data_IF_769797035374
#
_entry.id   IF_769797035374
#
_cell.length_a   1.000
_cell.length_b   1.000
_cell.length_c   1.000
_cell.angle_alpha   90.00
_cell.angle_beta   90.00
_cell.angle_gamma   90.00
#
_symmetry.space_group_name_H-M   'P 1'
#
loop_
_entity.id
_entity.type
_entity.pdbx_description
1 polymer ?
#
# COMPACT_ATOMS: atom_id res chain seq x y z
N UNK A 1 1.29 17.20 0.69
CA UNK A 1 2.06 16.63 0.09
C UNK A 1 2.59 15.22 0.12
N UNK A 2 2.68 14.30 -0.83
CA UNK A 2 2.78 12.98 -1.58
C UNK A 2 3.77 12.51 -1.04
N UNK A 3 4.45 13.28 -0.46
CA UNK A 3 5.70 11.95 0.08
C UNK A 3 5.42 10.49 0.75
N UNK A 4 5.81 9.50 0.51
CA UNK A 4 6.08 8.06 1.42
C UNK A 4 6.50 8.20 2.20
N UNK A 5 5.58 7.75 3.18
CA UNK A 5 6.44 7.16 4.70
C UNK A 5 7.56 6.54 4.43
N UNK A 6 7.52 5.52 3.33
CA UNK A 6 8.61 4.86 3.54
C UNK A 6 9.37 4.42 2.59
N UNK A 7 10.72 4.83 2.26
CA UNK A 7 11.71 4.12 1.23
C UNK A 7 12.30 2.93 1.38
N UNK A 8 11.94 2.39 0.79
CA UNK A 8 12.86 1.05 0.58
C UNK A 8 13.89 0.29 -0.34
N UNK A 9 14.75 -0.38 -0.26
CA UNK A 9 15.32 -1.26 -0.61
C UNK A 9 16.01 -2.72 -1.02
N UNK A 10 15.48 -3.30 -1.67
CA UNK A 10 15.38 -5.34 -1.25
C UNK A 10 16.67 -5.09 -2.10
N UNK A 11 17.07 -6.68 -1.47
CA UNK A 11 18.31 -7.41 -2.44
C UNK A 11 18.83 -7.68 -3.64
N UNK A 12 17.43 -7.50 -4.21
CA UNK A 12 17.76 -7.37 -6.13
C UNK A 12 17.93 -6.06 -6.17
N UNK A 13 18.17 -5.15 -5.47
CA UNK A 13 18.67 -3.85 -5.64
C UNK A 13 17.05 -3.00 -6.79
N UNK A 14 16.33 -3.16 -5.69
CA UNK A 14 15.09 -2.21 -6.56
C UNK A 14 14.72 -1.23 -5.42
N UNK A 15 14.39 -0.53 -5.69
CA UNK A 15 13.78 0.71 -4.69
C UNK A 15 12.42 0.58 -4.62
N UNK A 16 11.77 0.62 -3.82
CA UNK A 16 10.27 0.67 -3.62
C UNK A 16 9.64 1.94 -2.49
N UNK A 17 8.42 2.27 -2.82
CA UNK A 17 7.99 3.07 -1.13
C UNK A 17 6.83 2.23 -0.89
N UNK A 18 6.45 3.22 0.44
CA UNK A 18 5.45 2.60 1.16
C UNK A 18 4.41 3.74 1.84
N UNK A 19 3.12 3.69 1.61
CA UNK A 19 2.69 4.42 2.70
C UNK A 19 1.79 3.77 3.45
N UNK A 20 2.18 4.20 5.21
CA UNK A 20 1.39 3.37 5.90
C UNK A 20 -0.14 3.96 6.50
N UNK A 21 -0.84 2.84 6.52
CA UNK A 21 -2.54 3.73 6.77
C UNK A 21 -2.84 2.66 8.07
N UNK A 22 -3.93 3.35 9.05
CA UNK A 22 -4.20 2.32 9.93
C UNK A 22 -5.81 2.50 9.63
N UNK A 23 -6.36 1.53 9.67
CA UNK A 23 -8.15 2.00 9.57
C UNK A 23 -9.23 1.16 10.56
N UNK A 24 -9.77 1.78 10.97
CA UNK A 24 -11.08 1.13 11.65
C UNK A 24 -12.00 0.44 11.16
N UNK A 25 -12.53 1.27 9.91
CA UNK A 25 -13.42 0.54 9.19
C UNK A 25 -13.00 -0.32 7.97
N UNK A 26 -13.98 -0.38 6.68
CA UNK A 26 -13.53 -0.17 5.67
C UNK A 26 -12.76 0.53 4.42
N UNK A 27 -13.36 1.70 4.94
CA UNK A 27 -12.30 3.07 4.26
C UNK A 27 -10.69 3.07 4.82
N UNK A 28 -10.04 3.38 3.15
CA UNK A 28 -8.95 4.00 3.48
C UNK A 28 -8.94 5.72 2.90
N UNK A 29 -8.58 6.06 3.99
CA UNK A 29 -8.36 7.75 4.00
C UNK A 29 -7.30 8.10 3.00
N UNK A 30 -7.10 8.48 1.99
CA UNK A 30 -5.76 8.97 0.80
C UNK A 30 -6.42 10.58 0.54
N UNK A 31 -5.26 11.51 0.77
CA UNK A 31 -5.24 12.39 1.14
C UNK A 31 -5.04 12.87 -0.83
N UNK A 32 -5.74 13.52 -1.60
CA UNK A 32 -5.43 13.98 -3.04
C UNK A 32 -3.70 13.91 -4.00
N UNK A 33 -2.76 14.16 -2.35
CA UNK A 33 -1.55 13.92 -2.72
C UNK A 33 -1.29 12.68 -3.19
N UNK A 34 -1.47 11.67 -1.69
CA UNK A 34 -0.88 10.62 -1.98
C UNK A 34 -1.98 9.89 -3.00
N UNK A 35 -3.40 10.16 -3.41
CA UNK A 35 -3.63 9.40 -4.82
C UNK A 35 -2.94 9.95 -6.34
N UNK A 36 -2.40 11.31 -6.15
CA UNK A 36 -1.67 11.68 -7.41
C UNK A 36 -0.69 10.98 -7.71
N UNK A 37 0.50 11.02 -6.57
CA UNK A 37 1.88 10.30 -6.48
C UNK A 37 1.36 8.86 -6.70
N UNK A 38 0.61 7.72 -6.35
CA UNK A 38 0.74 6.93 -7.01
C UNK A 38 0.26 6.55 -8.48
N UNK A 39 -0.93 7.34 -9.07
CA UNK A 39 -1.24 7.34 -10.17
C UNK A 39 0.34 7.94 -11.16
N UNK A 40 0.90 9.00 -10.56
CA UNK A 40 2.06 9.29 -11.39
C UNK A 40 3.35 8.08 -11.30
N UNK A 41 3.05 7.12 -9.94
CA UNK A 41 4.30 6.39 -9.84
C UNK A 41 3.93 4.63 -9.67
N UNK A 42 2.88 4.02 -11.03
CA UNK A 42 2.60 3.34 -10.26
C UNK A 42 2.99 1.72 -10.05
N UNK A 43 4.47 1.82 -10.53
CA UNK A 43 4.92 0.48 -10.16
C UNK A 43 5.89 0.69 -8.84
N UNK A 44 6.57 -0.42 -8.51
CA UNK A 44 7.20 -0.25 -7.45
C UNK A 44 6.60 0.32 -5.70
N UNK A 45 5.73 0.73 -6.04
CA UNK A 45 4.37 2.04 -4.90
C UNK A 45 3.44 1.07 -4.04
N UNK A 46 3.73 1.24 -3.31
CA UNK A 46 2.69 0.51 -2.17
C UNK A 46 2.24 1.00 -1.05
N UNK A 47 1.18 0.80 -0.40
CA UNK A 47 0.02 1.00 0.58
C UNK A 47 -0.24 -0.31 1.65
N UNK A 48 0.27 0.29 2.35
CA UNK A 48 0.41 -1.03 3.67
C UNK A 48 -0.37 -0.42 4.63
N UNK A 49 -1.54 -1.19 4.39
CA UNK A 49 -2.58 -1.11 5.31
C UNK A 49 -3.20 -2.01 6.73
N UNK A 50 -2.78 -1.07 7.89
CA UNK A 50 -3.03 -2.73 9.20
C UNK A 50 -4.97 -1.89 9.55
N UNK A 51 -6.04 -3.38 9.34
CA UNK A 51 -6.98 -3.13 8.98
C UNK A 51 -8.05 -3.38 11.05
N UNK A 52 -7.60 -2.49 11.93
CA UNK A 52 -8.19 -2.86 13.28
C UNK A 52 -8.87 -3.80 13.53
N UNK A 53 -9.95 -3.79 12.76
CA UNK A 53 -11.16 -4.90 12.91
C UNK A 53 -11.23 -6.07 12.94
N UNK A 54 -10.20 -5.91 11.78
CA UNK A 54 -9.16 -7.57 11.35
C UNK A 54 -8.47 -8.30 11.86
N UNK A 55 -7.91 -7.22 12.11
CA UNK A 55 -6.21 -7.54 12.71
C UNK A 55 -5.43 -8.26 12.33
N UNK A 56 -6.06 -7.62 10.79
CA UNK A 56 -4.81 -7.69 9.84
C UNK A 56 -3.95 -6.94 9.15
N UNK A 57 -3.06 -7.43 8.06
CA UNK A 57 -2.12 -6.52 7.40
C UNK A 57 -2.35 -6.60 5.93
N UNK A 58 -2.53 -5.39 5.26
CA UNK A 58 -3.06 -5.78 3.86
C UNK A 58 -2.21 -4.81 3.09
N UNK A 59 -1.57 -5.51 2.10
CA UNK A 59 -0.58 -4.86 0.77
C UNK A 59 -1.62 -4.16 -0.01
N UNK A 60 -0.99 -3.23 -0.99
CA UNK A 60 -2.08 -3.34 -2.19
C UNK A 60 -0.99 -2.65 -2.76
N UNK A 61 -0.59 -2.87 -4.16
CA UNK A 61 0.53 -2.04 -5.27
C UNK A 61 -0.43 -0.20 -5.60
N UNK A 62 0.94 0.45 -5.89
CA UNK A 62 -0.01 1.69 -5.98
C UNK A 62 -0.78 2.08 -7.28
N UNK A 63 -0.03 0.91 -8.23
CA UNK A 63 -1.48 1.18 -9.42
C UNK A 63 -2.95 1.09 -9.27
N UNK A 64 -3.53 0.42 -8.15
CA UNK A 64 -4.96 0.17 -8.08
C UNK A 64 -5.16 1.23 -6.81
N UNK A 65 -4.61 2.58 -7.02
CA UNK A 65 -4.72 3.19 -6.10
C UNK A 65 -6.32 3.98 -5.61
N UNK A 66 -6.74 4.32 -7.00
CA UNK A 66 -7.84 4.97 -7.36
C UNK A 66 -9.41 3.83 -6.78
N UNK A 67 -8.82 2.43 -7.36
CA UNK A 67 -9.67 1.07 -6.45
C UNK A 67 -9.68 1.25 -5.18
N UNK A 68 -8.73 1.35 -4.74
CA UNK A 68 -8.80 1.55 -2.98
C UNK A 68 -9.09 2.28 -2.13
N UNK A 69 -9.50 3.79 -3.23
CA UNK A 69 -9.93 5.07 -2.61
C UNK A 69 -11.55 5.02 -2.70
N UNK A 70 -11.94 4.09 -4.11
CA UNK A 70 -13.34 4.30 -3.92
C UNK A 70 -13.58 2.57 -3.32
N UNK A 71 -13.10 1.80 -2.94
CA UNK A 71 -13.65 0.32 -2.47
C UNK A 71 -13.08 0.16 -1.23
N UNK A 72 -12.03 0.71 -0.83
CA UNK A 72 -11.49 0.77 0.80
C UNK A 72 -11.22 -0.92 0.69
N UNK A 73 -11.02 -1.68 1.52
CA UNK A 73 -10.45 -2.93 1.96
C UNK A 73 -11.53 -3.85 1.35
N UNK A 74 -12.40 -3.58 0.82
CA UNK A 74 -13.15 -4.21 -0.13
C UNK A 74 -12.42 -4.75 -1.27
N UNK A 75 -11.61 -3.98 -1.69
CA UNK A 75 -10.53 -4.01 -2.73
C UNK A 75 -9.53 -5.48 -2.13
N UNK A 76 -9.60 -6.36 -3.22
CA UNK A 76 -8.70 -7.86 -2.52
C UNK A 76 -7.37 -7.03 -2.66
N UNK A 77 -6.42 -7.17 -1.62
CA UNK A 77 -5.06 -6.91 -1.37
C UNK A 77 -4.17 -7.87 -2.30
N UNK A 78 -3.15 -7.45 -2.79
CA UNK A 78 -1.69 -8.20 -3.49
C UNK A 78 -1.24 -9.48 -2.21
N UNK A 79 -1.00 -8.61 -1.17
CA UNK A 79 -0.44 -9.54 -0.25
C UNK A 79 -1.45 -9.14 1.40
N UNK A 80 -1.69 -10.29 1.74
CA UNK A 80 -2.06 -10.05 3.17
C UNK A 80 -1.41 -11.33 4.53
N UNK A 81 -0.75 -10.05 5.40
CA UNK A 81 -0.17 -10.52 6.59
C UNK A 81 1.10 -10.03 6.61
N UNK A 82 1.35 -9.84 7.62
CA UNK A 82 2.86 -8.95 7.58
C UNK A 82 4.35 -10.18 6.58
N UNK A 83 4.12 -11.50 6.79
CA UNK A 83 5.34 -11.93 6.17
C UNK A 83 5.35 -11.99 5.02
N UNK A 84 3.72 -12.30 4.28
CA UNK A 84 3.57 -12.63 3.01
C UNK A 84 4.25 -10.91 1.67
N UNK A 85 3.48 -9.50 2.87
CA UNK A 85 3.80 -8.76 2.50
C UNK A 85 5.35 -8.60 2.13
N UNK A 86 6.57 -8.62 3.23
CA UNK A 86 7.51 -8.95 3.17
C UNK A 86 8.14 -9.85 2.27
N UNK A 87 7.58 -11.24 1.97
CA UNK A 87 8.13 -11.84 1.10
C UNK A 87 7.90 -11.10 -0.28
N UNK A 88 7.19 -10.53 -0.73
CA UNK A 88 6.56 -9.46 -1.70
C UNK A 88 7.65 -8.55 -2.05
N UNK A 89 8.02 -7.79 -1.21
CA UNK A 89 8.34 -6.68 -1.28
C UNK A 89 9.81 -7.39 -1.69
N UNK A 90 10.49 -8.45 -1.02
CA UNK A 90 11.74 -8.70 -1.55
C UNK A 90 11.90 -9.28 -3.00
N UNK A 91 10.72 -9.79 -3.14
CA UNK A 91 10.67 -10.47 -4.68
C UNK A 91 10.20 -9.26 -5.62
N UNK A 92 11.06 -7.99 -5.66
CA UNK A 92 10.89 -7.20 -6.84
C UNK A 92 11.59 -7.01 -7.52
#
# INVERSE_FOLDING_TARGET
>A
WGTPDILGYNRSGNFFTIELKVTKTNKVRLSPHQIAFHVKHPNNTFILVKALSLNSIKLYEGKVIKELDACGLKLEPHSLGLESCFQMLESL
#
